data_IF_104179507247
#
_entry.id   IF_104179507247
#
_cell.length_a   1.000
_cell.length_b   1.000
_cell.length_c   1.000
_cell.angle_alpha   90.00
_cell.angle_beta   90.00
_cell.angle_gamma   90.00
#
_symmetry.space_group_name_H-M   'P 1'
#
loop_
_entity.id
_entity.type
_entity.pdbx_description
1 polymer ?
#
# COMPACT_ATOMS: atom_id res chain seq x y z
N UNK A 1 36.64 22.35 32.10
CA UNK A 1 35.84 22.80 30.83
C UNK A 1 34.80 21.94 30.56
N UNK A 2 33.84 22.46 30.88
CA UNK A 2 32.55 21.48 31.31
C UNK A 2 31.63 21.91 29.75
N UNK A 3 31.20 20.72 29.40
CA UNK A 3 30.34 20.81 27.90
C UNK A 3 29.14 20.39 28.48
N UNK A 4 28.36 20.64 28.37
CA UNK A 4 26.55 21.00 28.49
C UNK A 4 25.59 19.84 27.71
N UNK A 5 24.83 19.25 28.66
CA UNK A 5 24.25 18.05 27.49
C UNK A 5 22.75 18.96 27.09
N UNK A 6 22.84 18.87 25.75
CA UNK A 6 20.84 19.51 25.62
C UNK A 6 20.45 18.60 25.51
N UNK A 7 18.99 18.82 26.38
CA UNK A 7 17.86 18.29 26.32
C UNK A 7 16.89 18.25 25.20
N UNK A 8 16.57 17.14 23.97
CA UNK A 8 15.42 17.44 23.30
C UNK A 8 14.47 17.19 24.05
N UNK A 9 13.35 17.91 23.76
CA UNK A 9 11.66 18.03 24.00
C UNK A 9 11.17 18.30 22.73
N UNK A 10 10.80 16.46 21.95
CA UNK A 10 9.89 16.44 20.93
C UNK A 10 8.49 15.80 22.02
N UNK A 11 7.32 17.17 21.19
CA UNK A 11 6.17 16.93 21.91
C UNK A 11 5.86 16.33 21.25
N UNK A 12 5.36 15.30 21.56
CA UNK A 12 4.37 14.25 21.01
C UNK A 12 2.39 14.58 20.93
N UNK A 13 2.22 15.23 19.82
CA UNK A 13 0.99 15.43 20.06
C UNK A 13 -0.03 14.32 18.38
N UNK A 14 -0.15 13.36 19.42
CA UNK A 14 -0.93 12.56 18.66
C UNK A 14 -2.20 12.45 19.04
N UNK A 15 -3.11 13.69 18.54
CA UNK A 15 -4.92 13.12 19.03
C UNK A 15 -4.71 11.89 18.02
N UNK A 16 -5.16 10.71 18.86
CA UNK A 16 -5.66 9.97 18.48
C UNK A 16 -7.21 10.13 18.22
N UNK A 17 -7.74 10.22 16.65
CA UNK A 17 -8.75 10.18 15.83
C UNK A 17 -9.10 8.73 15.84
N UNK A 18 -9.96 7.41 16.91
CA UNK A 18 -10.29 6.57 17.09
C UNK A 18 -11.02 5.87 15.79
N UNK A 19 -10.74 6.25 14.72
CA UNK A 19 -11.33 5.60 13.59
C UNK A 19 -11.69 4.31 13.77
N UNK A 20 -13.14 4.22 14.19
CA UNK A 20 -13.46 3.05 13.86
C UNK A 20 -13.38 1.66 13.28
N UNK A 21 -13.07 0.59 13.95
CA UNK A 21 -12.30 -0.77 13.09
C UNK A 21 -14.01 -0.99 12.72
N UNK A 22 -13.71 -0.24 11.14
CA UNK A 22 -14.66 -1.04 10.46
C UNK A 22 -13.55 -2.26 9.75
N UNK A 23 -13.95 -3.43 9.80
CA UNK A 23 -13.32 -4.59 9.35
C UNK A 23 -13.22 -4.39 7.78
N UNK A 24 -13.07 -3.29 7.31
CA UNK A 24 -13.37 -3.23 5.75
C UNK A 24 -11.60 -2.54 5.21
N UNK A 25 -10.91 -3.31 4.05
CA UNK A 25 -9.91 -2.90 3.72
C UNK A 25 -10.16 -0.69 3.65
N UNK A 26 -9.42 -0.10 3.69
CA UNK A 26 -9.38 1.46 3.43
C UNK A 26 -9.39 1.55 1.78
N UNK A 27 -9.93 2.56 1.68
CA UNK A 27 -9.77 2.83 0.23
C UNK A 27 -9.10 2.78 -0.74
N UNK A 28 -8.07 3.42 -0.23
CA UNK A 28 -6.52 3.60 -1.28
C UNK A 28 -5.84 2.06 -1.41
N UNK A 29 -6.41 1.31 -0.31
CA UNK A 29 -6.03 -0.48 -0.48
C UNK A 29 -7.18 -0.98 -1.57
N UNK A 30 -8.16 -1.05 -1.78
CA UNK A 30 -9.22 -0.79 -3.10
C UNK A 30 -8.72 -0.45 -3.93
N UNK A 31 -8.53 0.75 -4.48
CA UNK A 31 -8.48 1.09 -5.46
C UNK A 31 -6.62 0.58 -6.14
N UNK A 32 -5.90 0.65 -5.33
CA UNK A 32 -4.43 -0.12 -5.85
C UNK A 32 -4.37 -1.40 -6.06
N UNK A 33 -5.63 -2.12 -5.22
CA UNK A 33 -5.81 -3.65 -5.29
C UNK A 33 -6.48 -3.78 -6.90
N UNK A 34 -7.70 -2.79 -7.49
CA UNK A 34 -8.38 -2.88 -8.31
C UNK A 34 -7.53 -2.70 -9.61
N UNK A 35 -6.80 -1.43 -9.47
CA UNK A 35 -6.01 -0.84 -10.29
C UNK A 35 -5.00 -2.24 -10.80
N UNK A 36 -4.16 -2.81 -9.87
CA UNK A 36 -3.37 -4.36 -10.36
C UNK A 36 -4.04 -4.93 -10.88
N UNK A 37 -5.19 -5.65 -10.54
CA UNK A 37 -6.30 -6.29 -11.26
C UNK A 37 -6.48 -5.93 -12.54
N UNK A 38 -6.72 -5.21 -12.67
CA UNK A 38 -7.00 -4.36 -14.16
C UNK A 38 -5.78 -4.99 -15.13
N UNK A 39 -4.58 -4.63 -14.44
CA UNK A 39 -3.29 -4.77 -15.35
C UNK A 39 -3.03 -6.28 -15.51
N UNK A 40 -3.30 -7.15 -14.44
CA UNK A 40 -3.21 -8.47 -14.29
C UNK A 40 -4.10 -8.82 -16.08
N UNK A 41 -5.25 -8.35 -16.01
CA UNK A 41 -6.40 -8.90 -16.76
C UNK A 41 -5.91 -8.63 -18.30
N UNK A 42 -5.31 -6.94 -18.33
CA UNK A 42 -4.63 -6.59 -19.80
C UNK A 42 -3.79 -7.83 -19.68
N UNK A 43 -2.61 -8.15 -19.15
CA UNK A 43 -1.16 -8.94 -18.97
C UNK A 43 -2.20 -10.46 -19.59
N UNK A 44 -3.09 -11.00 -19.21
CA UNK A 44 -3.62 -11.93 -19.44
C UNK A 44 -4.22 -12.19 -20.66
N UNK A 45 -4.42 -10.92 -21.36
CA UNK A 45 -4.58 -11.17 -22.87
C UNK A 45 -3.60 -11.21 -23.79
N UNK A 46 -2.57 -11.10 -23.34
CA UNK A 46 -0.91 -11.27 -23.90
C UNK A 46 -0.88 -12.81 -24.27
N UNK A 47 -0.35 -13.43 -25.13
CA UNK A 47 0.08 -14.55 -25.57
C UNK A 47 0.87 -14.93 -24.85
N UNK A 48 1.59 -16.24 -23.94
CA UNK A 48 3.08 -16.37 -23.83
C UNK A 48 2.59 -15.92 -22.17
N UNK A 49 1.55 -14.78 -21.23
CA UNK A 49 1.66 -14.63 -20.42
C UNK A 49 1.05 -15.18 -19.19
N UNK A 50 0.28 -16.10 -19.35
CA UNK A 50 -0.91 -16.80 -18.47
C UNK A 50 0.52 -17.34 -17.32
N UNK A 51 1.04 -17.88 -17.13
CA UNK A 51 1.93 -18.77 -15.94
C UNK A 51 2.58 -17.77 -15.28
N UNK A 52 2.84 -16.74 -15.63
CA UNK A 52 3.47 -15.21 -14.59
C UNK A 52 2.16 -14.47 -14.50
N UNK A 53 1.06 -14.19 -15.13
CA UNK A 53 0.32 -13.78 -14.73
C UNK A 53 -0.61 -14.62 -13.07
N UNK A 54 -0.63 -16.02 -13.38
CA UNK A 54 -0.85 -16.99 -12.46
C UNK A 54 -0.24 -16.19 -10.96
N UNK A 55 1.04 -16.15 -11.22
CA UNK A 55 2.16 -16.03 -9.99
C UNK A 55 2.00 -14.90 -9.32
N UNK A 56 1.70 -14.16 -10.23
CA UNK A 56 0.96 -12.75 -9.75
C UNK A 56 0.19 -12.39 -8.72
N UNK A 57 -1.02 -12.94 -9.50
CA UNK A 57 -2.17 -13.35 -9.20
C UNK A 57 -2.67 -13.80 -7.70
N UNK A 58 -1.38 -15.12 -7.75
CA UNK A 58 -1.37 -15.65 -6.28
C UNK A 58 -0.06 -14.43 -4.99
N UNK A 59 0.45 -13.92 -5.91
CA UNK A 59 1.26 -12.78 -4.86
C UNK A 59 0.09 -11.79 -4.15
N UNK A 60 -0.41 -11.32 -5.31
CA UNK A 60 -1.40 -10.16 -5.41
C UNK A 60 -2.60 -10.52 -4.06
N UNK A 61 -3.28 -11.54 -3.72
CA UNK A 61 -3.80 -12.22 -2.81
C UNK A 61 -3.30 -12.54 -1.81
N UNK A 62 -2.24 -12.81 -1.31
CA UNK A 62 -1.70 -12.98 -0.54
C UNK A 62 -1.45 -11.59 0.07
N UNK A 63 -0.76 -10.78 -0.67
CA UNK A 63 -0.28 -9.61 -0.01
C UNK A 63 -1.78 -8.74 0.26
N UNK A 64 -2.77 -9.00 -0.14
CA UNK A 64 -4.39 -8.55 0.29
C UNK A 64 -4.21 -9.17 1.71
N UNK A 65 -4.16 -10.29 1.70
CA UNK A 65 -4.12 -10.96 3.03
C UNK A 65 -3.22 -10.00 4.31
N UNK A 66 -2.29 -10.11 4.01
CA UNK A 66 -1.20 -9.50 4.53
C UNK A 66 -1.22 -8.24 4.81
N UNK A 67 -1.96 -6.85 4.05
CA UNK A 67 -2.69 -6.01 4.35
C UNK A 67 -3.50 -5.90 5.73
N UNK A 68 -4.40 -7.00 5.40
CA UNK A 68 -5.66 -6.94 6.28
C UNK A 68 -5.12 -7.41 7.66
N UNK A 69 -4.16 -7.82 7.87
CA UNK A 69 -3.47 -8.01 9.37
C UNK A 69 -2.59 -7.02 9.95
N UNK A 70 -2.05 -6.26 9.07
CA UNK A 70 -1.61 -4.73 9.38
C UNK A 70 -2.60 -4.09 10.34
N UNK A 71 -1.79 -2.68 11.26
CA UNK A 71 -2.53 -1.50 11.44
C UNK A 71 -2.93 -0.70 10.67
N UNK A 72 -4.35 -0.62 10.99
CA UNK A 72 -5.16 0.69 9.78
C UNK A 72 -4.06 1.79 9.17
N UNK A 73 -3.78 2.56 10.24
CA UNK A 73 -3.02 3.96 9.44
C UNK A 73 -1.72 3.05 8.64
N UNK A 74 -0.92 1.75 9.08
CA UNK A 74 -0.16 1.66 8.10
C UNK A 74 -0.19 1.33 6.64
N UNK A 75 -1.48 0.10 6.69
CA UNK A 75 -2.58 0.29 5.30
C UNK A 75 -2.23 0.94 4.44
N UNK A 76 -3.31 2.43 5.20
CA UNK A 76 -3.43 3.43 4.43
C UNK A 76 -1.97 3.64 3.66
N UNK A 77 -0.90 4.22 4.73
CA UNK A 77 0.56 4.52 4.55
C UNK A 77 0.72 3.89 2.94
N UNK A 78 0.74 2.55 3.01
CA UNK A 78 1.64 1.55 2.36
C UNK A 78 0.62 1.32 1.08
N UNK A 79 -0.54 1.67 0.90
CA UNK A 79 -1.33 1.89 0.02
C UNK A 79 -1.05 3.06 -0.80
N UNK A 80 -1.18 4.15 0.16
CA UNK A 80 -1.11 5.59 -0.92
C UNK A 80 0.39 5.46 -1.27
N UNK A 81 1.22 4.94 -0.60
CA UNK A 81 2.76 4.98 -1.37
C UNK A 81 3.05 3.96 -3.16
N UNK A 82 2.55 3.13 -2.65
CA UNK A 82 2.27 2.20 -3.71
C UNK A 82 1.25 2.86 -5.25
N UNK A 83 -0.19 3.13 -4.79
CA UNK A 83 -0.86 3.87 -5.91
C UNK A 83 0.18 5.21 -6.34
N UNK A 84 0.74 6.04 -5.68
CA UNK A 84 1.32 6.89 -5.98
C UNK A 84 2.34 6.32 -6.90
N UNK A 85 3.13 5.20 -6.80
CA UNK A 85 4.36 4.75 -7.31
C UNK A 85 3.69 4.26 -8.91
N UNK A 86 2.41 3.57 -8.69
CA UNK A 86 1.55 2.60 -9.91
C UNK A 86 1.52 3.91 -11.10
N UNK A 87 0.82 5.36 -10.27
CA UNK A 87 0.21 5.83 -11.24
C UNK A 87 1.51 6.60 -11.65
N UNK A 88 2.74 6.57 -11.34
CA UNK A 88 4.27 7.36 -12.01
C UNK A 88 4.37 6.45 -12.86
N UNK A 89 4.52 5.07 -12.61
CA UNK A 89 4.57 3.73 -13.56
C UNK A 89 3.85 3.93 -15.19
N UNK A 90 2.48 4.13 -15.02
CA UNK A 90 1.67 4.40 -15.74
C UNK A 90 2.11 5.71 -16.55
N UNK A 91 2.25 7.03 -15.90
CA UNK A 91 2.81 8.06 -16.52
C UNK A 91 3.94 7.94 -17.48
N UNK A 92 5.01 6.98 -17.11
CA UNK A 92 6.30 6.28 -17.99
C UNK A 92 6.07 5.47 -19.36
N UNK A 93 4.75 4.87 -18.90
CA UNK A 93 4.45 3.39 -20.05
C UNK A 93 3.77 4.92 -21.08
N UNK A 94 2.95 5.86 -21.22
CA UNK A 94 3.06 6.70 -22.25
C UNK A 94 3.51 7.53 -22.67
#
# INVERSE_FOLDING_TARGET
MATAVMSFSNVVNAAENSAKKSSEMPQQCKDLFNETENLIAEAEKQPGTHTQVNKIRSKLNQSKQQILEMELATQIKSCDVALAKLNSMKQQQQ
#
